data_IF_333592117573
#
_entry.id   IF_333592117573
#
_cell.length_a   1.000
_cell.length_b   1.000
_cell.length_c   1.000
_cell.angle_alpha   90.00
_cell.angle_beta   90.00
_cell.angle_gamma   90.00
#
_symmetry.space_group_name_H-M   'P 1'
#
loop_
_entity.id
_entity.type
_entity.pdbx_description
1 polymer ?
#
# COMPACT_ATOMS: atom_id res chain seq x y z
N UNK A 1 16.38 -17.06 -21.79
CA UNK A 1 17.05 -15.47 -20.31
C UNK A 1 16.01 -15.33 -19.77
N UNK A 2 15.40 -15.72 -18.44
CA UNK A 2 14.69 -14.95 -17.72
C UNK A 2 14.32 -13.35 -17.94
N UNK A 3 13.28 -12.83 -18.35
CA UNK A 3 13.52 -11.43 -18.19
C UNK A 3 13.06 -11.36 -16.75
N UNK A 4 13.89 -10.82 -15.91
CA UNK A 4 13.43 -10.10 -14.72
C UNK A 4 12.70 -9.24 -14.49
N UNK A 5 11.24 -9.20 -13.84
CA UNK A 5 10.33 -7.71 -13.43
C UNK A 5 11.32 -6.97 -12.51
N UNK A 6 11.85 -5.65 -13.22
CA UNK A 6 12.28 -4.86 -12.29
C UNK A 6 11.95 -3.88 -11.61
N UNK A 7 10.97 -3.77 -11.47
CA UNK A 7 9.97 -3.29 -10.18
C UNK A 7 9.59 -1.67 -10.91
N UNK A 8 10.41 -1.29 -12.13
CA UNK A 8 9.91 0.28 -12.50
C UNK A 8 8.64 0.27 -12.85
N UNK A 9 7.82 1.29 -12.13
CA UNK A 9 6.81 1.79 -12.50
C UNK A 9 6.55 2.26 -13.99
N UNK A 10 5.71 3.00 -14.34
CA UNK A 10 5.91 3.31 -16.02
C UNK A 10 6.27 4.79 -15.84
N UNK A 11 6.53 5.73 -14.63
CA UNK A 11 7.11 6.89 -14.69
C UNK A 11 7.87 6.91 -13.21
N UNK A 12 8.92 8.16 -13.03
CA UNK A 12 9.83 8.13 -11.65
C UNK A 12 8.80 7.85 -10.47
N UNK A 13 9.35 7.47 -9.55
CA UNK A 13 8.84 7.43 -8.16
C UNK A 13 7.96 8.52 -7.90
N UNK A 14 7.01 9.12 -7.21
CA UNK A 14 6.33 9.99 -6.77
C UNK A 14 5.92 10.01 -5.38
N UNK A 15 5.65 10.70 -4.23
CA UNK A 15 5.21 10.85 -3.45
C UNK A 15 5.08 12.21 -2.68
N UNK A 16 3.90 12.43 -1.68
CA UNK A 16 4.16 13.95 -0.86
C UNK A 16 4.97 14.00 -0.05
N UNK A 17 5.67 14.80 -0.11
CA UNK A 17 6.39 14.88 1.48
C UNK A 17 5.43 15.54 1.90
N UNK A 18 5.65 16.03 3.40
CA UNK A 18 4.97 16.21 4.94
C UNK A 18 4.13 17.39 4.21
N UNK A 19 5.42 18.46 3.83
CA UNK A 19 4.83 19.79 3.77
C UNK A 19 3.39 19.94 2.36
N UNK A 20 3.93 19.10 1.28
CA UNK A 20 2.71 19.26 0.07
C UNK A 20 1.46 18.69 0.82
N UNK A 21 1.34 17.61 1.79
CA UNK A 21 0.14 16.76 2.32
C UNK A 21 -0.12 18.37 3.25
N UNK A 22 0.28 19.17 3.59
CA UNK A 22 -0.24 20.61 4.67
C UNK A 22 -0.43 21.14 3.84
N UNK A 23 0.33 21.47 2.46
CA UNK A 23 -1.13 22.37 1.95
C UNK A 23 -1.25 22.06 0.78
N UNK A 24 -2.05 20.68 0.45
CA UNK A 24 -3.34 19.49 0.23
C UNK A 24 -4.00 20.09 0.66
N UNK A 25 -3.87 19.71 2.08
CA UNK A 25 -4.89 19.56 3.39
C UNK A 25 -5.62 20.96 3.09
N UNK A 26 -4.63 21.81 3.60
CA UNK A 26 -5.17 23.62 4.18
C UNK A 26 -6.22 24.06 2.84
N UNK A 27 -5.63 23.54 1.29
CA UNK A 27 -6.24 23.61 0.50
C UNK A 27 -7.56 22.87 0.35
N UNK A 28 -7.93 22.14 0.60
CA UNK A 28 -8.66 21.31 0.81
C UNK A 28 -10.03 21.61 1.53
N UNK A 29 -9.48 22.27 2.65
CA UNK A 29 -10.30 23.09 3.93
C UNK A 29 -10.69 24.40 3.49
N UNK A 30 -9.84 25.20 2.24
CA UNK A 30 -10.56 26.37 1.62
C UNK A 30 -11.95 25.91 0.97
N UNK A 31 -12.22 24.57 0.30
CA UNK A 31 -12.72 24.57 -0.46
C UNK A 31 -14.20 23.51 0.46
N UNK A 32 -14.03 23.56 1.77
CA UNK A 32 -15.25 22.81 3.08
C UNK A 32 -14.79 21.50 2.60
N UNK A 33 -13.45 20.50 2.31
CA UNK A 33 -13.54 19.38 1.91
C UNK A 33 -12.44 18.64 2.95
N UNK A 34 -13.07 17.29 3.52
CA UNK A 34 -12.27 16.59 4.52
C UNK A 34 -11.52 15.63 3.53
N UNK A 35 -10.40 16.24 3.65
CA UNK A 35 -9.06 14.73 3.42
C UNK A 35 -9.26 13.81 4.58
N UNK A 36 -9.13 12.46 3.82
CA UNK A 36 -9.40 11.13 4.94
C UNK A 36 -7.64 10.23 4.06
N UNK A 37 -6.95 10.15 5.13
CA UNK A 37 -5.76 9.41 4.64
C UNK A 37 -6.00 8.11 5.07
N UNK A 38 -5.61 7.04 3.92
CA UNK A 38 -5.39 5.75 3.74
C UNK A 38 -4.15 5.28 3.82
N UNK A 39 -3.95 4.06 4.72
CA UNK A 39 -3.02 3.32 4.76
C UNK A 39 -3.78 1.84 4.42
N UNK A 40 -4.13 1.39 3.45
CA UNK A 40 -4.62 0.09 3.05
C UNK A 40 -3.94 -1.12 3.63
N UNK A 41 -4.35 -1.97 4.67
CA UNK A 41 -4.25 -2.91 5.62
C UNK A 41 -5.42 -4.32 5.52
N UNK A 42 -5.14 -5.13 5.82
CA UNK A 42 -3.58 -6.49 5.33
C UNK A 42 -2.87 -6.70 4.08
N UNK A 43 -3.97 -6.62 2.87
CA UNK A 43 -3.40 -6.53 1.72
C UNK A 43 -3.11 -5.22 1.11
N UNK A 44 -2.60 -5.24 -0.42
CA UNK A 44 -2.18 -4.39 -1.05
C UNK A 44 -1.21 -2.95 -0.45
N UNK A 45 -0.67 -4.11 0.57
CA UNK A 45 0.82 -3.57 1.48
C UNK A 45 2.21 -4.05 0.94
N UNK A 46 2.59 -4.19 -0.52
CA UNK A 46 3.80 -4.82 -1.18
C UNK A 46 4.94 -3.81 -0.94
N UNK A 47 4.36 -2.67 -1.18
CA UNK A 47 5.17 -0.85 -1.24
C UNK A 47 5.67 -0.68 0.53
N UNK A 48 4.92 -1.31 1.31
CA UNK A 48 4.89 -1.05 2.75
C UNK A 48 6.28 -2.11 3.44
N UNK A 49 5.52 -3.59 3.15
CA UNK A 49 6.57 -4.69 3.20
C UNK A 49 8.00 -4.29 2.65
N UNK A 50 8.10 -3.99 1.73
CA UNK A 50 9.13 -3.76 1.05
C UNK A 50 10.29 -2.82 1.37
N UNK A 51 9.46 -1.64 1.86
CA UNK A 51 10.23 -0.48 2.33
C UNK A 51 10.79 -1.19 3.78
N UNK A 52 9.93 -1.95 4.76
CA UNK A 52 9.99 -2.30 6.24
C UNK A 52 11.83 -3.33 5.67
N UNK A 53 11.27 -4.40 4.87
CA UNK A 53 12.88 -4.91 4.10
C UNK A 53 13.81 -4.09 4.14
N UNK A 54 13.97 -3.12 3.23
CA UNK A 54 14.86 -2.39 4.02
C UNK A 54 15.91 -1.63 5.27
N UNK A 55 14.69 -1.52 5.85
CA UNK A 55 15.29 -1.42 7.29
C UNK A 55 14.87 -2.78 8.00
N UNK A 56 15.50 -4.15 7.33
CA UNK A 56 15.43 -5.64 8.50
C UNK A 56 14.31 -5.71 8.89
N UNK A 57 13.24 -5.17 8.73
CA UNK A 57 11.87 -5.96 9.18
C UNK A 57 11.08 -6.67 9.00
N UNK A 58 10.79 -7.77 9.34
CA UNK A 58 9.31 -8.58 8.55
C UNK A 58 8.07 -8.16 8.97
N UNK A 59 7.32 -7.95 7.84
CA UNK A 59 6.15 -7.30 8.00
C UNK A 59 5.08 -8.15 7.58
N UNK A 60 5.38 -9.42 6.38
CA UNK A 60 4.93 -10.44 5.71
C UNK A 60 5.11 -10.62 4.27
N UNK A 61 4.08 -11.68 3.24
CA UNK A 61 4.92 -11.90 2.41
C UNK A 61 4.59 -10.55 1.31
N UNK A 62 5.10 -11.13 0.66
CA UNK A 62 5.09 -10.42 -1.38
C UNK A 62 5.15 -11.43 -1.83
N UNK A 63 4.26 -12.04 -2.69
CA UNK A 63 4.24 -13.28 -3.63
C UNK A 63 3.92 -12.17 -5.21
N UNK A 64 4.69 -12.65 -5.83
CA UNK A 64 3.81 -12.45 -7.75
C UNK A 64 3.56 -13.14 -7.97
N UNK A 65 2.40 -12.77 -8.55
CA UNK A 65 1.56 -14.03 -9.41
C UNK A 65 2.29 -14.67 -10.11
N UNK A 66 2.16 -16.12 -10.50
CA UNK A 66 3.07 -16.62 -11.65
C UNK A 66 1.74 -16.39 -12.59
N UNK A 67 2.67 -16.19 -13.79
CA UNK A 67 1.51 -15.84 -15.34
C UNK A 67 1.94 -14.77 -15.16
N UNK A 68 2.41 -13.43 -14.45
CA UNK A 68 2.78 -11.74 -14.59
C UNK A 68 3.52 -11.62 -15.34
N UNK A 69 4.53 -12.75 -16.88
CA UNK A 69 5.18 -12.80 -17.70
C UNK A 69 4.21 -12.28 -18.85
N UNK A 70 4.62 -10.79 -19.14
CA UNK A 70 4.56 -10.30 -20.54
C UNK A 70 3.40 -10.32 -20.95
N UNK A 71 2.04 -10.20 -20.71
CA UNK A 71 0.92 -9.58 -21.47
C UNK A 71 -0.01 -7.98 -21.22
N UNK A 72 1.47 -7.20 -20.39
CA UNK A 72 0.98 -6.13 -20.41
C UNK A 72 1.15 -5.28 -21.77
N UNK A 73 2.00 -5.71 -23.03
CA UNK A 73 2.55 -4.93 -23.96
C UNK A 73 0.68 -4.31 -24.91
N UNK A 74 -0.15 -5.39 -24.84
CA UNK A 74 -1.01 -5.08 -25.43
C UNK A 74 -2.73 -4.34 -24.99
N UNK A 75 -2.57 -4.60 -23.76
CA UNK A 75 -3.27 -4.02 -22.81
C UNK A 75 -4.08 -2.63 -23.24
N UNK A 76 -4.87 -2.33 -23.33
CA UNK A 76 -5.64 -1.25 -23.45
C UNK A 76 -5.19 -0.39 -22.22
N UNK A 77 -5.09 1.11 -22.32
CA UNK A 77 -4.73 1.54 -21.08
C UNK A 77 -5.84 1.70 -19.98
N UNK A 78 -6.63 1.26 -20.20
CA UNK A 78 -7.97 1.03 -19.39
C UNK A 78 -7.76 -0.20 -18.51
N UNK A 79 -7.10 -0.89 -19.05
CA UNK A 79 -6.77 -2.21 -18.54
C UNK A 79 -5.92 -1.95 -16.88
N UNK A 80 -6.70 -1.96 -15.88
CA UNK A 80 -5.82 -2.01 -14.43
C UNK A 80 -4.70 -3.16 -14.55
N UNK A 81 -3.36 -2.29 -14.00
CA UNK A 81 -2.43 -3.87 -13.94
C UNK A 81 -2.69 -4.84 -13.39
N UNK A 82 -3.40 -5.65 -13.64
CA UNK A 82 -3.91 -6.69 -13.13
C UNK A 82 -2.90 -7.65 -12.68
N UNK A 83 -1.49 -7.28 -12.82
CA UNK A 83 -0.49 -8.39 -12.10
C UNK A 83 -0.29 -8.04 -10.91
N UNK A 84 -0.92 -7.00 -10.43
CA UNK A 84 -1.02 -6.23 -8.87
C UNK A 84 -2.51 -6.42 -8.17
N UNK A 85 -3.67 -7.78 -8.69
CA UNK A 85 -4.59 -7.26 -7.83
C UNK A 85 -4.46 -7.54 -6.20
N UNK A 86 -5.12 -7.21 -5.46
CA UNK A 86 -4.80 -7.09 -4.28
C UNK A 86 -4.03 -7.96 -3.48
N UNK A 87 -3.93 -8.95 -3.63
CA UNK A 87 -3.79 -10.11 -2.42
C UNK A 87 -1.96 -10.21 -2.49
N UNK A 88 -0.84 -9.54 -3.95
CA UNK A 88 0.26 -9.21 -3.98
C UNK A 88 1.43 -8.83 -3.03
N UNK A 89 0.88 -7.95 -1.87
CA UNK A 89 1.39 -8.13 -0.72
C UNK A 89 0.46 -7.89 0.48
N UNK A 90 0.67 -9.00 1.38
CA UNK A 90 -0.24 -9.34 2.83
C UNK A 90 0.89 -9.26 4.09
N UNK A 91 0.14 -8.24 4.71
CA UNK A 91 0.95 -8.05 6.21
C UNK A 91 0.63 -9.25 7.10
N UNK A 92 1.34 -9.73 7.68
CA UNK A 92 1.15 -10.74 9.08
C UNK A 92 1.18 -10.13 10.55
N UNK A 93 -0.12 -10.36 10.89
CA UNK A 93 -0.01 -9.37 12.29
C UNK A 93 0.62 -9.46 13.13
N UNK A 94 2.25 -10.01 12.80
CA UNK A 94 3.32 -9.94 14.33
C UNK A 94 3.45 -8.79 15.04
N UNK A 95 3.73 -8.67 16.51
CA UNK A 95 3.78 -7.58 17.03
C UNK A 95 4.91 -6.60 16.48
N UNK A 96 5.95 -7.12 15.37
CA UNK A 96 6.73 -5.95 14.71
C UNK A 96 5.76 -5.39 13.96
N UNK A 97 5.17 -6.01 13.21
CA UNK A 97 4.57 -5.15 11.96
C UNK A 97 3.19 -4.50 12.54
N UNK A 98 2.28 -5.16 13.62
CA UNK A 98 1.43 -4.07 14.49
C UNK A 98 2.32 -2.31 14.97
N UNK A 99 3.58 -2.69 15.65
CA UNK A 99 4.63 -1.27 16.03
C UNK A 99 4.86 -0.65 14.62
N UNK A 100 5.47 -1.60 13.89
CA UNK A 100 5.48 -0.70 12.52
C UNK A 100 4.39 0.23 11.69
N UNK A 101 3.11 -0.67 11.23
CA UNK A 101 1.94 0.11 10.92
C UNK A 101 1.28 1.00 12.09
N UNK A 102 1.45 0.82 13.46
CA UNK A 102 0.59 1.93 14.27
C UNK A 102 2.09 2.96 13.82
N UNK A 103 3.13 3.31 14.31
CA UNK A 103 4.28 4.10 14.03
C UNK A 103 3.90 5.24 12.70
N UNK A 104 3.63 4.23 11.15
CA UNK A 104 2.99 4.67 10.35
C UNK A 104 2.21 5.84 10.34
N UNK A 105 1.10 4.87 10.84
CA UNK A 105 -0.43 5.56 11.17
C UNK A 105 -0.57 6.43 11.63
N UNK A 106 -0.13 6.75 13.15
CA UNK A 106 0.47 8.06 13.66
C UNK A 106 0.77 8.72 13.01
N UNK A 107 1.83 8.70 12.90
CA UNK A 107 2.69 9.84 11.58
C UNK A 107 2.15 10.86 10.57
N UNK A 108 1.56 9.82 10.18
CA UNK A 108 0.67 10.18 8.77
C UNK A 108 -0.47 10.85 9.57
N UNK A 109 -1.58 10.21 10.44
CA UNK A 109 -2.55 10.81 11.41
C UNK A 109 -2.14 12.13 11.26
N UNK A 110 -1.20 12.33 12.21
CA UNK A 110 -0.52 13.51 12.55
C UNK A 110 -0.67 14.69 11.94
N UNK A 111 -0.78 14.46 10.18
CA UNK A 111 -0.70 15.31 9.22
C UNK A 111 -2.38 16.12 8.71
N UNK A 112 -3.29 15.61 9.39
CA UNK A 112 -4.76 15.17 8.89
C UNK A 112 -5.61 15.81 10.29
N UNK A 113 -6.37 16.82 10.43
CA UNK A 113 -6.85 17.32 11.36
C UNK A 113 -8.26 16.70 11.84
N UNK A 114 -8.70 15.85 10.86
CA UNK A 114 -10.13 15.03 10.80
C UNK A 114 -10.17 13.75 11.43
N UNK A 115 -11.07 13.71 12.26
CA UNK A 115 -11.31 12.56 13.34
C UNK A 115 -11.10 11.21 12.26
N UNK A 116 -10.92 10.84 11.28
CA UNK A 116 -11.37 9.81 10.56
C UNK A 116 -9.51 9.30 9.53
N UNK A 117 -9.60 8.28 9.75
CA UNK A 117 -8.65 7.86 9.38
C UNK A 117 -8.68 5.79 8.74
N UNK A 118 -8.11 5.91 7.35
CA UNK A 118 -9.06 4.61 6.77
C UNK A 118 -7.74 3.20 6.59
N UNK A 119 -8.56 2.39 7.23
CA UNK A 119 -7.15 1.26 7.19
C UNK A 119 -7.48 0.09 5.71
N UNK A 120 -8.30 0.50 5.09
CA UNK A 120 -8.66 -0.09 3.63
C UNK A 120 -9.31 -1.85 4.01
N UNK A 121 -8.55 -2.47 3.91
CA UNK A 121 -9.09 -4.27 4.60
C UNK A 121 -9.76 -4.69 3.08
N UNK A 122 -9.87 -4.35 1.84
CA UNK A 122 -9.81 -5.19 0.59
C UNK A 122 -8.85 -6.21 0.28
N UNK A 123 -9.31 -6.95 -0.60
CA UNK A 123 -9.15 -8.04 -1.05
C UNK A 123 -8.33 -8.91 0.00
N UNK A 124 -8.02 -9.20 0.73
CA UNK A 124 -7.05 -10.46 2.30
C UNK A 124 -7.46 -11.65 1.81
N UNK A 125 -8.65 -12.42 0.78
CA UNK A 125 -8.99 -13.01 0.87
C UNK A 125 -8.28 -14.68 0.84
N UNK A 126 -7.36 -14.87 -0.17
CA UNK A 126 -5.94 -15.89 0.47
C UNK A 126 -5.79 -16.19 1.29
N UNK A 127 -5.82 -15.43 2.56
CA UNK A 127 -5.30 -15.87 4.18
C UNK A 127 -6.35 -16.38 4.89
N UNK A 128 -7.56 -17.12 4.58
CA UNK A 128 -8.58 -16.66 5.34
C UNK A 128 -9.53 -17.48 6.12
N UNK A 129 -8.33 -18.91 6.62
CA UNK A 129 -8.70 -19.84 7.33
C UNK A 129 -7.79 -19.65 9.12
N UNK A 130 -6.36 -19.18 9.49
CA UNK A 130 -5.95 -19.52 10.70
C UNK A 130 -5.33 -18.01 11.51
N UNK A 131 -5.17 -16.88 10.53
CA UNK A 131 -4.20 -15.68 10.64
C UNK A 131 -4.74 -14.69 10.98
N UNK A 132 -6.35 -14.30 9.86
CA UNK A 132 -7.29 -13.01 10.06
C UNK A 132 -8.32 -13.66 10.80
N UNK A 133 -9.51 -14.69 10.91
CA UNK A 133 -9.94 -15.62 11.44
C UNK A 133 -10.09 -15.42 12.80
N UNK A 134 -9.76 -15.53 13.57
CA UNK A 134 -9.84 -15.42 14.90
C UNK A 134 -10.29 -13.76 15.85
#
# INVERSE_FOLDING_TARGET
GQKIYNGTSYAEPRFFTQQEVRELVAFAKELEIQVVPEIDVPAHAAALIIAARSKQKDLGVVELHEGCAEQQADAPLTAPPNCMGGTHGIIIPTQEAMDYILGAVEEVAGLFPGPYFHLGGDEADEFRDDVYSR
#
